data_IF_304311651834
#
_entry.id   IF_304311651834
#
_cell.length_a   1.000
_cell.length_b   1.000
_cell.length_c   1.000
_cell.angle_alpha   90.00
_cell.angle_beta   90.00
_cell.angle_gamma   90.00
#
_symmetry.space_group_name_H-M   'P 1'
#
loop_
_entity.id
_entity.type
_entity.pdbx_description
1 polymer ?
#
# COMPACT_ATOMS: atom_id res chain seq x y z
N UNK A 1 1.80 34.61 -11.20
CA UNK A 1 1.13 33.64 -11.22
C UNK A 1 0.42 33.30 -11.46
N UNK A 2 0.33 32.59 -9.78
CA UNK A 2 -0.94 32.10 -9.37
C UNK A 2 -2.30 33.34 -9.23
N UNK A 3 -1.77 34.35 -8.20
CA UNK A 3 -3.02 35.17 -8.54
C UNK A 3 -3.38 36.15 -9.07
N UNK A 4 -2.83 36.15 -10.63
CA UNK A 4 -3.28 36.59 -11.85
C UNK A 4 -4.36 35.44 -12.48
N UNK A 5 -4.87 34.38 -11.79
CA UNK A 5 -5.91 33.80 -11.97
C UNK A 5 -6.97 33.37 -10.65
N UNK A 6 -6.20 34.26 -9.78
CA UNK A 6 -7.86 34.52 -8.71
C UNK A 6 -7.88 33.57 -7.69
N UNK A 7 -6.72 32.34 -7.73
CA UNK A 7 -6.83 31.57 -6.45
C UNK A 7 -5.66 32.21 -5.90
N UNK A 8 -6.26 31.82 -4.67
CA UNK A 8 -5.34 31.93 -2.87
C UNK A 8 -4.97 30.55 -2.80
N UNK A 9 -3.85 30.77 -2.04
CA UNK A 9 -3.00 29.48 -1.33
C UNK A 9 -4.08 29.19 0.01
N UNK A 10 -3.92 28.04 0.27
CA UNK A 10 -4.03 27.78 1.66
C UNK A 10 -3.42 27.40 2.40
N UNK A 11 -2.95 28.07 3.56
CA UNK A 11 -1.90 28.42 4.88
C UNK A 11 -2.11 27.29 5.50
N UNK A 12 -2.79 26.74 6.03
CA UNK A 12 -2.94 25.42 6.78
C UNK A 12 -2.54 24.21 5.81
N UNK A 13 -2.86 24.29 4.60
CA UNK A 13 -1.81 23.39 4.18
C UNK A 13 -0.41 23.40 3.30
N UNK A 14 0.41 25.03 3.25
CA UNK A 14 1.02 25.19 2.84
C UNK A 14 2.15 25.40 3.94
N UNK A 15 3.19 24.23 4.25
CA UNK A 15 4.74 24.55 4.77
C UNK A 15 5.93 24.45 3.68
N UNK A 16 6.92 25.03 4.37
CA UNK A 16 8.32 24.94 3.81
C UNK A 16 9.10 23.27 3.98
N UNK A 17 9.06 22.35 3.34
CA UNK A 17 9.39 21.43 3.42
C UNK A 17 11.03 21.00 3.57
N UNK A 18 11.89 21.18 4.01
CA UNK A 18 13.57 21.19 4.54
C UNK A 18 14.00 19.78 3.87
N UNK A 19 15.18 19.56 3.39
CA UNK A 19 16.15 18.52 3.43
C UNK A 19 15.72 18.04 4.76
N UNK A 20 15.20 16.11 4.97
CA UNK A 20 14.88 15.85 6.21
C UNK A 20 13.55 15.55 6.22
N UNK A 21 12.65 16.23 6.03
CA UNK A 21 11.81 16.40 6.49
C UNK A 21 10.72 15.21 5.61
N UNK A 22 9.21 14.44 5.47
CA UNK A 22 8.70 13.49 5.37
C UNK A 22 8.27 14.62 3.79
N UNK A 23 8.34 14.55 2.79
CA UNK A 23 7.68 14.35 1.79
C UNK A 23 6.80 13.89 0.98
N UNK A 24 5.06 13.72 1.33
CA UNK A 24 4.69 13.01 0.69
C UNK A 24 3.88 13.99 -0.84
N UNK A 25 3.87 13.24 -1.75
CA UNK A 25 3.20 13.51 -2.99
C UNK A 25 1.98 12.52 -3.89
N UNK A 26 1.04 12.68 -3.59
CA UNK A 26 -0.17 11.99 -3.96
C UNK A 26 -0.34 10.38 -3.19
N UNK A 27 0.19 10.76 -2.31
CA UNK A 27 0.47 9.40 -1.34
C UNK A 27 1.66 8.55 -1.40
N UNK A 28 2.55 8.87 -2.01
CA UNK A 28 3.71 8.22 -1.89
C UNK A 28 5.30 9.32 -1.45
N UNK A 29 6.25 8.95 -1.02
CA UNK A 29 7.39 9.40 0.07
C UNK A 29 8.11 9.71 -1.19
N UNK A 30 8.89 11.00 -1.21
CA UNK A 30 9.44 11.21 -2.58
C UNK A 30 10.58 11.97 -2.07
N UNK A 31 10.81 11.86 -0.97
CA UNK A 31 12.44 12.11 -0.24
C UNK A 31 13.76 12.00 -0.90
N UNK A 32 13.97 10.84 -1.15
CA UNK A 32 15.29 10.44 -1.77
C UNK A 32 15.30 9.39 -2.64
N UNK A 33 13.81 8.73 -2.58
CA UNK A 33 13.77 7.86 -3.89
C UNK A 33 12.14 7.84 -3.23
N UNK A 34 11.72 7.22 -4.31
CA UNK A 34 10.11 7.08 -4.26
C UNK A 34 9.85 5.92 -3.66
N UNK A 35 9.27 5.65 -2.47
CA UNK A 35 8.45 5.01 -1.68
C UNK A 35 6.96 5.28 -0.92
N UNK A 36 6.11 3.79 -0.92
CA UNK A 36 4.97 3.64 -0.63
C UNK A 36 5.15 4.21 0.82
N UNK A 37 4.22 4.42 1.62
CA UNK A 37 4.56 4.70 3.13
C UNK A 37 4.69 3.50 4.04
N UNK A 38 5.34 4.12 4.85
CA UNK A 38 5.66 2.82 6.10
C UNK A 38 4.79 2.38 6.62
N UNK A 39 3.42 2.80 6.81
CA UNK A 39 2.32 2.24 7.33
C UNK A 39 1.68 1.01 6.46
N UNK A 40 1.30 1.46 5.04
CA UNK A 40 1.37 0.42 4.01
C UNK A 40 2.13 -1.18 4.05
N UNK A 41 3.39 -0.08 4.00
CA UNK A 41 4.31 -1.47 3.83
C UNK A 41 4.21 -2.69 5.42
N UNK A 42 3.88 -1.82 5.91
CA UNK A 42 3.63 -2.75 7.23
C UNK A 42 2.41 -3.59 7.43
N UNK A 43 1.65 -2.63 7.15
CA UNK A 43 0.26 -3.61 7.39
C UNK A 43 0.11 -4.58 6.26
N UNK A 44 0.95 -4.46 5.19
CA UNK A 44 0.68 -5.76 4.31
C UNK A 44 1.62 -6.43 4.29
N UNK A 45 2.72 -6.45 4.80
CA UNK A 45 3.46 -7.30 5.78
C UNK A 45 2.95 -8.24 7.01
N UNK A 46 2.03 -7.14 7.65
CA UNK A 46 1.65 -8.08 8.76
C UNK A 46 0.33 -8.93 8.16
N UNK A 47 -0.88 -8.71 7.28
CA UNK A 47 -1.45 -9.40 6.28
C UNK A 47 -0.60 -10.72 5.70
N UNK A 48 0.21 -10.44 4.84
CA UNK A 48 0.21 -11.76 4.36
C UNK A 48 1.38 -13.11 5.34
N UNK A 49 1.92 -12.58 6.93
CA UNK A 49 2.25 -13.28 7.69
C UNK A 49 1.12 -14.14 7.92
N UNK A 50 0.02 -13.28 8.64
CA UNK A 50 -1.15 -13.74 9.41
C UNK A 50 -1.42 -14.82 8.12
N UNK A 51 -1.81 -14.38 6.61
CA UNK A 51 -2.40 -15.14 5.81
C UNK A 51 -1.52 -16.63 6.21
N UNK A 52 -0.42 -16.66 5.69
CA UNK A 52 0.72 -17.73 5.61
C UNK A 52 0.26 -18.85 6.87
N UNK A 53 0.55 -17.98 8.17
CA UNK A 53 0.34 -18.74 9.13
C UNK A 53 -1.32 -19.42 9.54
N UNK A 54 -2.24 -18.95 9.27
CA UNK A 54 -3.58 -19.38 9.86
C UNK A 54 -4.60 -19.22 8.64
N UNK A 55 -4.33 -19.45 7.28
CA UNK A 55 -4.96 -19.62 6.27
C UNK A 55 -5.76 -18.16 5.86
N UNK A 56 -6.16 -17.60 4.99
CA UNK A 56 -7.27 -16.64 4.44
C UNK A 56 -8.43 -16.65 4.83
N UNK A 57 -9.28 -18.04 5.23
CA UNK A 57 -10.33 -17.16 6.38
C UNK A 57 -10.53 -17.60 7.75
N UNK A 58 -9.09 -18.06 8.23
CA UNK A 58 -8.82 -17.90 9.68
C UNK A 58 -8.45 -16.19 9.82
N UNK A 59 -7.63 -15.57 8.87
CA UNK A 59 -7.30 -14.49 8.95
C UNK A 59 -8.40 -13.54 8.96
N UNK A 60 -9.36 -13.23 8.00
CA UNK A 60 -10.27 -12.49 7.60
C UNK A 60 -11.64 -12.83 8.84
N UNK A 61 -11.89 -13.59 9.33
CA UNK A 61 -12.20 -14.21 10.91
C UNK A 61 -11.61 -13.95 12.03
N UNK A 62 -10.08 -13.17 12.21
CA UNK A 62 -9.57 -12.48 13.16
C UNK A 62 -9.63 -10.99 12.93
N UNK A 63 -9.49 -10.59 11.98
CA UNK A 63 -9.87 -9.16 12.11
C UNK A 63 -11.73 -8.59 11.24
N UNK A 64 -12.30 -9.45 11.62
CA UNK A 64 -13.75 -9.69 11.56
C UNK A 64 -14.07 -8.55 10.49
N UNK A 65 -13.08 -9.24 8.92
CA UNK A 65 -13.50 -8.52 7.66
C UNK A 65 -14.68 -8.71 7.08
N UNK A 66 -15.30 -8.61 6.16
CA UNK A 66 -16.74 -9.29 5.59
C UNK A 66 -16.94 -8.74 4.12
N UNK A 67 -15.46 -8.53 3.63
CA UNK A 67 -15.13 -8.37 1.87
C UNK A 67 -14.99 -9.49 1.57
N UNK A 68 -16.00 -9.96 0.83
CA UNK A 68 -15.76 -11.16 -0.27
C UNK A 68 -14.57 -11.24 -0.93
N UNK A 69 -13.87 -9.99 -1.51
CA UNK A 69 -12.65 -9.99 -2.03
C UNK A 69 -11.68 -8.98 -1.46
N UNK A 70 -11.77 -9.48 -0.01
CA UNK A 70 -10.46 -9.39 0.44
C UNK A 70 -9.00 -9.93 0.23
N UNK A 71 -8.79 -10.97 -0.36
CA UNK A 71 -7.43 -11.44 -0.68
C UNK A 71 -7.06 -10.58 -2.34
N UNK A 72 -8.07 -9.78 -2.85
CA UNK A 72 -7.68 -9.26 -4.15
C UNK A 72 -7.31 -7.68 -4.08
N UNK A 73 -7.97 -6.93 -2.45
CA UNK A 73 -7.81 -6.40 -1.90
C UNK A 73 -6.17 -5.76 -1.69
N UNK A 74 -5.63 -7.07 -0.83
CA UNK A 74 -3.83 -7.02 -0.48
C UNK A 74 -3.35 -7.08 -1.49
N UNK A 75 -3.69 -8.18 -2.71
CA UNK A 75 -2.93 -7.75 -3.77
C UNK A 75 -2.71 -6.65 -4.40
N UNK A 76 -3.90 -5.97 -4.36
CA UNK A 76 -3.99 -4.63 -4.96
C UNK A 76 -2.98 -3.97 -3.95
N UNK A 77 -2.66 -3.80 -2.80
CA UNK A 77 -2.11 -3.08 -2.35
C UNK A 77 -0.32 -3.28 -2.26
N UNK A 78 -0.40 -4.56 -2.06
CA UNK A 78 1.10 -5.32 -2.61
C UNK A 78 1.67 -4.71 -4.03
N UNK A 79 0.66 -4.66 -5.15
CA UNK A 79 0.84 -4.22 -6.73
C UNK A 79 1.44 -2.49 -6.53
N UNK A 80 0.45 -2.07 -5.71
CA UNK A 80 0.51 -0.21 -5.61
C UNK A 80 2.41 -0.65 -5.01
N UNK A 81 2.71 -1.10 -3.73
CA UNK A 81 3.47 -1.00 -3.31
C UNK A 81 5.22 -1.95 -4.34
N UNK A 82 4.63 -2.05 -4.88
CA UNK A 82 5.61 -3.06 -5.96
C UNK A 82 5.57 -1.76 -7.37
N UNK A 83 4.65 -0.96 -7.85
CA UNK A 83 4.80 0.09 -8.69
C UNK A 83 5.33 1.10 -8.66
N UNK A 84 5.45 1.35 -6.75
CA UNK A 84 5.89 2.47 -6.37
C UNK A 84 7.72 2.25 -6.32
N UNK A 85 7.91 1.05 -5.15
CA UNK A 85 9.25 0.72 -5.50
C UNK A 85 9.87 -0.75 -5.87
N UNK A 86 9.66 -0.96 -7.51
CA UNK A 86 9.73 -1.75 -8.51
C UNK A 86 11.26 -3.01 -7.60
N UNK A 87 11.75 -2.88 -7.02
CA UNK A 87 13.36 -3.21 -6.55
C UNK A 87 12.92 -4.43 -5.30
N UNK A 88 11.46 -4.15 -4.76
CA UNK A 88 11.27 -4.87 -3.25
C UNK A 88 11.23 -6.42 -3.96
N UNK A 89 12.33 -6.87 -3.41
CA UNK A 89 12.01 -8.83 -3.97
C UNK A 89 10.91 -9.43 -3.07
N UNK A 90 11.06 -8.81 -1.34
CA UNK A 90 10.30 -9.46 -0.39
C UNK A 90 8.36 -9.40 -1.28
N UNK A 91 7.89 -8.08 -1.52
CA UNK A 91 6.60 -7.91 -1.82
C UNK A 91 6.49 -8.64 -3.47
N UNK A 92 7.65 -8.93 -3.82
CA UNK A 92 7.22 -10.15 -5.32
C UNK A 92 6.76 -11.23 -4.93
N UNK A 93 7.97 -11.46 -3.73
CA UNK A 93 7.46 -13.40 -3.39
C UNK A 93 6.35 -13.35 -2.57
N UNK A 94 5.99 -11.99 -2.04
CA UNK A 94 4.78 -11.95 -1.11
C UNK A 94 3.40 -12.49 -2.05
N UNK A 95 3.29 -11.04 -3.09
CA UNK A 95 2.45 -11.33 -4.22
C UNK A 95 2.28 -12.84 -5.25
N UNK A 96 3.40 -13.25 -5.49
CA UNK A 96 3.17 -14.13 -5.92
C UNK A 96 2.67 -15.94 -5.09
N UNK A 97 3.09 -15.39 -3.85
CA UNK A 97 2.39 -16.56 -2.68
C UNK A 97 0.79 -15.98 -3.06
N UNK A 98 -0.04 -14.73 -2.61
CA UNK A 98 -1.46 -14.64 -2.86
C UNK A 98 -2.16 -14.58 -4.01
N UNK A 99 -1.56 -14.68 -5.56
CA UNK A 99 -1.27 -14.75 -6.41
C UNK A 99 -2.34 -16.34 -6.73
N UNK A 100 -1.14 -16.84 -6.32
CA UNK A 100 -1.32 -18.47 -5.98
C UNK A 100 -2.71 -19.09 -5.20
N UNK A 101 -2.68 -18.56 -4.20
CA UNK A 101 -4.20 -18.73 -3.18
C UNK A 101 -5.23 -18.38 -4.17
N UNK A 102 -5.38 -17.19 -4.68
CA UNK A 102 -6.36 -16.63 -5.87
C UNK A 102 -6.67 -17.51 -6.53
N UNK A 103 -5.63 -18.49 -7.00
CA UNK A 103 -6.03 -18.77 -8.51
C UNK A 103 -6.75 -20.63 -8.16
N UNK A 104 -6.24 -20.92 -6.58
CA UNK A 104 -6.87 -21.99 -6.08
C UNK A 104 -8.09 -21.65 -6.02
N UNK A 105 -9.01 -20.82 -5.06
CA UNK A 105 -9.94 -19.96 -5.25
C UNK A 105 -10.64 -20.11 -6.38
N UNK A 106 -10.57 -19.86 -7.23
CA UNK A 106 -11.09 -19.29 -8.39
C UNK A 106 -11.36 -20.88 -9.41
N UNK A 107 -10.90 -21.69 -9.05
CA UNK A 107 -11.12 -23.39 -9.79
C UNK A 107 -12.04 -24.66 -9.24
N UNK A 108 -12.75 -23.72 -7.90
CA UNK A 108 -14.11 -24.09 -7.76
C UNK A 108 -15.05 -23.60 -7.05
#
# INVERSE_FOLDING_TARGET
MIKSFKFKLNEEKTSIMRSGSRKVVTGIIVNTRMQAPRETRREFRKNVFFIRKFGVDGHISQIEEDRNNYLRHIIGVGEFILWVDNKNKEVVSDLNFLKRLLKSESVV
#
